data_IF_489800444459
#
_entry.id   IF_489800444459
#
_cell.length_a   1.000
_cell.length_b   1.000
_cell.length_c   1.000
_cell.angle_alpha   90.00
_cell.angle_beta   90.00
_cell.angle_gamma   90.00
#
_symmetry.space_group_name_H-M   'P 1'
#
loop_
_entity.id
_entity.type
_entity.pdbx_description
1 polymer ?
#
# COMPACT_ATOMS: atom_id res chain seq x y z
N UNK A 1 -18.50 28.36 -0.50
CA UNK A 1 -17.91 27.23 0.34
C UNK A 1 -18.95 25.94 0.02
N UNK A 2 -18.57 25.33 -1.03
CA UNK A 2 -19.70 24.51 -1.73
C UNK A 2 -19.38 22.78 -0.96
N UNK A 3 -20.11 22.91 -0.29
CA UNK A 3 -20.47 21.44 0.61
C UNK A 3 -20.70 20.16 -0.41
N UNK A 4 -19.40 19.40 -0.27
CA UNK A 4 -19.60 18.43 -1.02
C UNK A 4 -20.24 17.10 -0.16
N UNK A 5 -21.20 16.18 -0.63
CA UNK A 5 -22.17 15.89 0.30
C UNK A 5 -21.34 14.81 0.62
N UNK A 6 -21.14 14.11 1.88
CA UNK A 6 -20.25 12.89 2.43
C UNK A 6 -20.53 12.25 1.58
N UNK A 7 -19.52 10.68 1.08
CA UNK A 7 -20.19 9.58 0.63
C UNK A 7 -20.80 8.47 1.47
N UNK A 8 -21.65 7.63 0.46
CA UNK A 8 -22.69 6.53 1.35
C UNK A 8 -21.60 5.89 2.38
N UNK A 9 -22.42 5.99 3.28
CA UNK A 9 -21.64 4.86 4.57
C UNK A 9 -22.63 3.35 4.53
N UNK A 10 -22.86 2.85 3.70
CA UNK A 10 -22.89 1.54 3.38
C UNK A 10 -21.25 0.90 3.60
N UNK A 11 -21.21 -0.30 3.80
CA UNK A 11 -19.94 -1.36 3.38
C UNK A 11 -19.77 -1.68 2.01
N UNK A 12 -18.77 -1.16 1.55
CA UNK A 12 -18.35 -1.79 0.01
C UNK A 12 -18.06 -3.09 -0.43
N UNK A 13 -18.39 -3.97 0.56
CA UNK A 13 -17.77 -5.31 0.79
C UNK A 13 -18.61 -6.74 1.69
N UNK A 14 -20.14 -6.27 1.64
CA UNK A 14 -20.45 -7.59 2.65
C UNK A 14 -20.51 -8.48 1.88
N UNK A 15 -20.41 -9.94 2.36
CA UNK A 15 -20.73 -11.00 2.04
C UNK A 15 -22.22 -11.29 2.77
N UNK A 16 -22.95 -12.22 1.89
CA UNK A 16 -24.54 -12.58 2.33
C UNK A 16 -24.73 -12.71 3.74
N UNK A 17 -25.86 -12.90 4.01
CA UNK A 17 -25.85 -13.12 5.92
C UNK A 17 -26.62 -14.84 5.47
N UNK A 18 -25.73 -15.93 6.51
CA UNK A 18 -26.75 -16.81 6.58
C UNK A 18 -26.39 -16.95 8.64
N UNK A 19 -28.18 -17.04 8.89
CA UNK A 19 -28.00 -17.35 10.17
C UNK A 19 -28.20 -18.84 10.62
N UNK A 20 -28.18 -19.14 11.71
CA UNK A 20 -28.10 -18.53 13.31
C UNK A 20 -27.57 -19.13 14.01
N UNK A 21 -27.47 -17.44 15.51
CA UNK A 21 -27.56 -17.79 16.64
C UNK A 21 -26.89 -18.94 17.19
N UNK A 22 -25.64 -18.66 17.95
CA UNK A 22 -25.00 -19.49 19.41
C UNK A 22 -24.26 -18.25 20.31
N UNK A 23 -25.39 -18.33 21.59
CA UNK A 23 -24.47 -17.17 22.77
C UNK A 23 -23.21 -18.23 22.99
N UNK A 24 -22.60 -17.20 23.27
CA UNK A 24 -21.27 -17.18 23.95
C UNK A 24 -19.93 -16.59 24.42
N UNK A 25 -20.06 -16.09 25.60
CA UNK A 25 -19.28 -14.88 25.78
C UNK A 25 -18.16 -15.08 27.03
N UNK A 26 -17.36 -14.30 25.45
CA UNK A 26 -15.58 -13.98 25.82
C UNK A 26 -14.79 -13.63 25.14
N UNK A 27 -14.16 -12.18 25.53
CA UNK A 27 -13.50 -11.21 24.78
C UNK A 27 -12.34 -11.63 24.32
N UNK A 28 -11.68 -11.53 22.64
CA UNK A 28 -10.71 -10.92 22.66
C UNK A 28 -11.35 -9.90 20.80
N UNK A 29 -10.47 -8.84 20.73
CA UNK A 29 -10.47 -8.03 19.95
C UNK A 29 -8.55 -9.14 19.04
N UNK A 30 -8.51 -8.32 18.08
CA UNK A 30 -7.44 -8.36 17.21
C UNK A 30 -7.01 -9.59 16.76
N UNK A 31 -7.91 -9.91 15.72
CA UNK A 31 -7.38 -10.58 13.93
C UNK A 31 -7.64 -9.30 13.17
N UNK A 32 -7.57 -8.48 13.45
CA UNK A 32 -7.93 -6.83 12.49
C UNK A 32 -6.66 -6.57 11.79
N UNK A 33 -6.36 -7.55 10.15
CA UNK A 33 -5.35 -6.70 9.79
C UNK A 33 -5.48 -5.39 9.84
N UNK A 34 -4.47 -4.71 9.67
CA UNK A 34 -4.98 -3.24 9.69
C UNK A 34 -5.63 -2.68 7.94
N UNK A 35 -6.17 -1.70 7.47
CA UNK A 35 -6.33 -1.84 6.37
C UNK A 35 -5.75 -1.07 5.52
N UNK A 36 -5.59 -2.26 4.84
CA UNK A 36 -5.00 -1.79 3.71
C UNK A 36 -5.54 -1.81 2.01
N UNK A 37 -4.44 -1.17 1.22
CA UNK A 37 -4.68 -1.17 -0.51
C UNK A 37 -3.57 -1.50 -0.86
N UNK A 38 -3.80 -2.89 -1.67
CA UNK A 38 -3.10 -3.56 -2.48
C UNK A 38 -2.80 -2.64 -3.84
N UNK A 39 -3.82 -2.57 -4.30
CA UNK A 39 -3.99 -1.73 -5.52
C UNK A 39 -3.37 0.13 -5.57
N UNK A 40 -3.34 0.53 -4.12
CA UNK A 40 -2.89 1.84 -3.98
C UNK A 40 -1.26 1.71 -3.74
N UNK A 41 -1.22 0.31 -3.09
CA UNK A 41 0.56 0.26 -3.29
C UNK A 41 1.50 -0.27 -4.98
N UNK A 42 0.56 -0.97 -5.74
CA UNK A 42 1.05 -1.52 -6.92
C UNK A 42 1.03 0.40 -7.63
N UNK A 43 0.02 1.37 -7.45
CA UNK A 43 0.01 2.60 -7.91
C UNK A 43 0.76 3.49 -7.87
N UNK A 44 1.45 3.37 -6.64
CA UNK A 44 2.85 4.32 -5.45
C UNK A 44 3.60 3.69 -6.12
N UNK A 45 4.27 2.20 -5.93
CA UNK A 45 5.18 1.82 -6.99
C UNK A 45 5.35 2.00 -8.51
N UNK A 46 4.36 1.86 -9.53
CA UNK A 46 4.25 2.00 -10.82
C UNK A 46 4.17 3.47 -10.93
N UNK A 47 3.97 4.65 -10.61
CA UNK A 47 4.31 5.97 -10.42
C UNK A 47 5.75 6.40 -10.16
N UNK A 48 6.22 5.76 -9.20
CA UNK A 48 7.50 5.77 -9.14
C UNK A 48 8.64 5.37 -10.53
N UNK A 49 8.14 4.41 -10.74
CA UNK A 49 8.58 3.97 -12.06
C UNK A 49 8.79 4.79 -13.41
N UNK A 50 7.68 5.24 -13.15
CA UNK A 50 7.28 6.44 -14.63
C UNK A 50 8.26 7.87 -14.57
N UNK A 51 8.04 8.16 -13.09
CA UNK A 51 8.66 9.28 -13.15
C UNK A 51 9.16 9.65 -11.60
N UNK A 52 10.54 9.97 -11.67
CA UNK A 52 11.83 10.35 -10.84
C UNK A 52 11.32 11.04 -9.63
N UNK A 53 10.52 12.56 -10.41
CA UNK A 53 9.91 13.40 -9.19
C UNK A 53 8.79 12.81 -8.35
N UNK A 54 7.74 11.70 -8.95
CA UNK A 54 7.17 10.67 -8.22
C UNK A 54 7.49 10.04 -7.04
N UNK A 55 8.54 9.28 -7.96
CA UNK A 55 9.64 8.47 -6.93
C UNK A 55 9.71 9.60 -5.56
N UNK A 56 10.77 10.75 -5.63
CA UNK A 56 11.07 11.28 -4.61
C UNK A 56 9.97 12.26 -4.07
N UNK A 57 9.17 12.40 -4.42
CA UNK A 57 7.42 13.22 -3.69
C UNK A 57 7.10 11.69 -2.78
N UNK A 58 7.73 10.39 -3.27
CA UNK A 58 6.96 9.37 -2.62
C UNK A 58 7.66 9.02 -1.55
N UNK A 59 9.09 9.11 -1.78
CA UNK A 59 10.44 8.84 -0.74
C UNK A 59 9.92 9.94 0.57
N UNK A 60 10.05 11.26 0.24
CA UNK A 60 9.57 12.11 1.31
C UNK A 60 8.47 11.87 2.13
N UNK A 61 7.48 11.05 2.12
CA UNK A 61 6.55 10.72 2.84
C UNK A 61 6.03 9.33 3.24
N UNK A 62 6.60 8.37 2.56
CA UNK A 62 6.16 6.85 3.06
C UNK A 62 7.78 6.40 3.21
N UNK A 63 7.48 5.56 4.24
CA UNK A 63 8.61 4.18 4.73
C UNK A 63 8.35 3.04 4.05
N UNK A 64 9.51 2.31 4.08
CA UNK A 64 9.17 0.82 3.18
C UNK A 64 7.99 -0.13 4.00
N UNK A 65 7.83 -0.06 5.43
CA UNK A 65 7.22 -0.52 6.22
C UNK A 65 5.68 -0.23 5.84
N UNK A 66 5.40 0.43 5.67
CA UNK A 66 4.09 1.45 5.28
C UNK A 66 3.51 0.42 3.71
N UNK A 67 4.35 -0.27 3.08
CA UNK A 67 3.61 -1.05 2.31
C UNK A 67 3.01 -2.45 3.19
N UNK A 68 1.83 -3.00 3.06
CA UNK A 68 1.37 -4.34 3.28
C UNK A 68 2.44 -5.43 3.01
N UNK A 69 2.29 -5.39 1.89
CA UNK A 69 3.15 -6.88 1.02
C UNK A 69 5.05 -7.03 1.32
N UNK A 70 5.30 -7.76 1.77
CA UNK A 70 7.19 -7.47 1.94
C UNK A 70 7.58 -7.54 0.60
N UNK A 71 7.17 -7.61 -0.61
CA UNK A 71 7.53 -7.83 -1.74
C UNK A 71 7.23 -6.34 -2.14
N UNK A 72 6.40 -5.76 -1.72
CA UNK A 72 6.37 -3.83 -2.11
C UNK A 72 7.31 -3.29 -1.36
N UNK A 73 7.65 -3.68 -0.19
CA UNK A 73 8.54 -2.91 0.86
C UNK A 73 10.01 -2.78 0.25
N UNK A 74 10.40 -4.17 -0.32
CA UNK A 74 11.41 -4.33 -0.61
C UNK A 74 12.03 -3.72 -1.74
N UNK A 75 10.73 -3.75 -2.98
CA UNK A 75 10.62 -2.79 -4.14
C UNK A 75 11.14 -1.29 -3.80
N UNK A 76 10.19 -0.93 -3.55
CA UNK A 76 9.76 0.42 -2.52
C UNK A 76 11.65 0.75 -2.00
N UNK A 77 12.21 -0.17 -1.23
CA UNK A 77 13.28 0.44 -0.39
C UNK A 77 14.37 0.30 -1.63
N UNK A 78 14.59 -0.33 -2.63
CA UNK A 78 15.27 -0.84 -3.70
C UNK A 78 15.36 1.15 -4.43
N UNK A 79 13.85 1.06 -4.66
CA UNK A 79 13.72 2.77 -5.60
C UNK A 79 14.02 3.64 -4.66
N UNK A 80 14.03 4.05 -2.99
CA UNK A 80 14.83 4.82 -2.13
C UNK A 80 16.44 4.22 -2.40
N UNK A 81 16.91 3.42 -2.23
CA UNK A 81 18.34 3.08 -2.40
C UNK A 81 18.93 3.85 -3.81
N UNK A 82 18.50 3.50 -5.02
CA UNK A 82 18.37 3.97 -6.01
C UNK A 82 18.51 5.35 -6.46
N UNK A 83 17.34 5.94 -5.60
CA UNK A 83 17.18 7.83 -5.78
C UNK A 83 18.41 8.28 -5.05
N UNK A 84 18.51 7.86 -3.82
CA UNK A 84 19.97 8.12 -2.82
C UNK A 84 21.11 8.09 -3.63
N UNK A 85 21.10 7.19 -4.24
CA UNK A 85 22.41 6.65 -5.31
C UNK A 85 22.96 8.02 -6.40
N UNK A 86 22.00 8.10 -6.76
CA UNK A 86 21.86 9.07 -8.06
C UNK A 86 21.49 8.10 -9.42
N UNK A 87 21.08 6.96 -9.24
CA UNK A 87 20.72 6.01 -10.36
C UNK A 87 19.56 6.12 -10.89
N UNK A 88 19.11 5.87 -12.43
CA UNK A 88 17.77 5.53 -12.84
C UNK A 88 16.83 4.74 -12.15
N UNK A 89 15.48 5.25 -11.92
CA UNK A 89 14.72 4.61 -11.44
C UNK A 89 13.62 3.99 -12.64
N UNK A 90 14.53 2.95 -13.02
CA UNK A 90 13.67 2.01 -14.30
C UNK A 90 13.45 0.45 -14.03
N UNK A 91 12.98 -0.20 -14.81
CA UNK A 91 12.29 -1.52 -14.19
C UNK A 91 13.79 -2.49 -14.86
N UNK A 92 14.70 -2.08 -15.27
CA UNK A 92 16.03 -2.67 -15.90
C UNK A 92 16.54 -2.81 -14.84
N UNK A 93 17.26 -1.22 -14.47
CA UNK A 93 18.11 -0.76 -13.36
C UNK A 93 17.48 -0.94 -11.76
N UNK A 94 15.99 -1.09 -11.59
CA UNK A 94 15.72 -1.91 -10.42
C UNK A 94 15.85 -3.24 -10.47
N UNK A 95 15.29 -4.24 -11.46
CA UNK A 95 15.64 -5.67 -11.32
C UNK A 95 17.27 -5.76 -11.07
N UNK A 96 18.20 -5.24 -11.84
CA UNK A 96 19.59 -5.52 -11.19
C UNK A 96 20.05 -5.25 -10.05
N UNK A 97 19.38 -3.61 -9.64
CA UNK A 97 19.60 -4.12 -8.31
C UNK A 97 19.11 -4.75 -7.12
N UNK A 98 17.93 -5.48 -7.16
CA UNK A 98 17.14 -6.82 -6.61
C UNK A 98 18.29 -8.05 -6.68
N UNK A 99 18.80 -8.01 -7.81
CA UNK A 99 19.48 -9.34 -7.89
C UNK A 99 20.68 -9.48 -7.23
N UNK A 100 21.42 -8.48 -6.63
CA UNK A 100 22.36 -8.23 -6.14
C UNK A 100 22.47 -8.93 -4.47
#
# INVERSE_FOLDING_TARGET
MSDFPPPPSGPLDAPAPAGPRGNGSAGRGYDRVPPHSLEAEVSVLGAALLSRNAASEAVEVLEPEHFYRNAHRTVFEAIRDLLAAGEPIDTVTLTEWLAR
#
